data_IF_838328940461
#
_entry.id   IF_838328940461
#
_cell.length_a   1.000
_cell.length_b   1.000
_cell.length_c   1.000
_cell.angle_alpha   90.00
_cell.angle_beta   90.00
_cell.angle_gamma   90.00
#
_symmetry.space_group_name_H-M   'P 1'
#
loop_
_entity.id
_entity.type
_entity.pdbx_description
1 polymer ?
#
# COMPACT_ATOMS: atom_id res chain seq x y z
N UNK A 1 -8.21 -14.04 -6.21
CA UNK A 1 -8.82 -14.68 -4.98
C UNK A 1 -8.52 -13.29 -3.73
N UNK A 2 -9.84 -13.79 -3.35
CA UNK A 2 -10.63 -12.78 -2.64
C UNK A 2 -10.55 -12.41 -0.86
N UNK A 3 -10.80 -11.49 -0.52
CA UNK A 3 -10.67 -11.10 1.13
C UNK A 3 -10.99 -12.23 1.92
N UNK A 4 -10.67 -12.40 3.26
CA UNK A 4 -11.12 -13.75 4.05
C UNK A 4 -12.58 -13.07 4.13
N UNK A 5 -12.94 -12.63 4.41
CA UNK A 5 -14.44 -11.98 4.99
C UNK A 5 -15.12 -12.29 3.53
N UNK A 6 -15.19 -11.78 2.28
CA UNK A 6 -15.21 -12.65 1.35
C UNK A 6 -15.80 -13.86 1.20
N UNK A 7 -14.73 -15.07 2.03
CA UNK A 7 -15.17 -16.27 1.80
C UNK A 7 -16.16 -16.72 3.29
N UNK A 8 -16.50 -16.11 3.85
CA UNK A 8 -17.68 -15.85 5.04
C UNK A 8 -18.91 -16.09 4.53
N UNK A 9 -19.42 -17.35 5.37
CA UNK A 9 -20.66 -17.38 5.21
C UNK A 9 -22.14 -16.38 5.06
N UNK A 10 -21.75 -15.42 5.37
CA UNK A 10 -22.53 -14.17 5.62
C UNK A 10 -22.20 -13.64 4.57
N UNK A 11 -21.33 -13.06 4.09
CA UNK A 11 -20.53 -12.65 2.50
C UNK A 11 -21.23 -13.10 1.74
N UNK A 12 -21.38 -14.50 1.44
CA UNK A 12 -21.41 -15.49 0.50
C UNK A 12 -23.19 -15.41 0.58
N UNK A 13 -24.04 -14.98 1.18
CA UNK A 13 -25.33 -15.29 1.74
C UNK A 13 -25.60 -13.81 1.21
N UNK A 14 -25.30 -12.55 1.17
CA UNK A 14 -25.47 -11.32 1.02
C UNK A 14 -25.10 -10.92 -0.02
N UNK A 15 -24.33 -11.71 -1.28
CA UNK A 15 -23.67 -11.73 -2.19
C UNK A 15 -24.86 -12.32 -3.32
N UNK A 16 -25.07 -13.81 -2.86
CA UNK A 16 -26.34 -14.44 -3.38
C UNK A 16 -27.69 -13.81 -3.43
N UNK A 17 -28.36 -12.97 -1.97
CA UNK A 17 -29.00 -12.01 -1.93
C UNK A 17 -29.31 -10.72 -2.91
N UNK A 18 -27.74 -10.01 -3.24
CA UNK A 18 -27.88 -9.22 -4.02
C UNK A 18 -28.08 -9.38 -5.75
N UNK A 19 -27.57 -10.77 -5.83
CA UNK A 19 -27.90 -10.87 -7.55
C UNK A 19 -29.19 -11.12 -7.43
N UNK A 20 -29.83 -12.14 -6.39
CA UNK A 20 -31.18 -12.46 -6.17
C UNK A 20 -32.30 -11.27 -6.69
N UNK A 21 -31.60 -10.30 -6.34
CA UNK A 21 -32.76 -8.92 -5.93
C UNK A 21 -32.44 -8.09 -7.23
N UNK A 22 -31.32 -8.26 -7.89
CA UNK A 22 -30.96 -7.39 -8.85
C UNK A 22 -31.78 -7.98 -10.25
N UNK A 23 -31.77 -9.63 -10.41
CA UNK A 23 -32.38 -10.45 -10.87
C UNK A 23 -34.08 -10.21 -11.11
N UNK A 24 -34.36 -10.08 -9.95
CA UNK A 24 -36.08 -9.07 -9.26
C UNK A 24 -35.98 -7.50 -10.11
N UNK A 25 -34.84 -6.63 -9.87
CA UNK A 25 -35.09 -5.50 -10.53
C UNK A 25 -35.23 -6.13 -12.45
N UNK A 26 -34.71 -6.75 -12.80
CA UNK A 26 -34.79 -6.79 -14.06
C UNK A 26 -36.07 -7.18 -14.08
N UNK A 27 -36.51 -8.41 -13.80
CA UNK A 27 -38.20 -8.88 -13.72
C UNK A 27 -39.07 -7.96 -13.81
N UNK A 28 -39.47 -6.98 -12.76
CA UNK A 28 -40.32 -5.86 -12.45
C UNK A 28 -39.95 -5.04 -13.46
N UNK A 29 -38.47 -4.34 -14.21
CA UNK A 29 -38.36 -3.09 -14.75
C UNK A 29 -38.73 -3.85 -16.25
N UNK A 30 -38.71 -5.38 -17.10
CA UNK A 30 -38.91 -6.07 -17.91
C UNK A 30 -40.57 -5.37 -18.25
N UNK A 31 -41.36 -6.05 -17.76
CA UNK A 31 -42.91 -6.02 -17.65
C UNK A 31 -43.32 -7.51 -18.42
N UNK A 32 -41.92 -8.41 -18.68
CA UNK A 32 -42.04 -9.83 -19.02
C UNK A 32 -43.07 -10.89 -18.01
N UNK A 33 -43.84 -11.59 -19.05
CA UNK A 33 -44.32 -13.06 -18.52
C UNK A 33 -43.07 -13.84 -17.20
N UNK A 34 -43.42 -13.81 -16.09
CA UNK A 34 -42.36 -14.67 -14.86
C UNK A 34 -42.11 -15.65 -15.66
N UNK A 35 -42.71 -16.99 -16.31
CA UNK A 35 -42.21 -18.01 -17.13
C UNK A 35 -41.15 -17.76 -18.37
N UNK A 36 -41.49 -16.61 -19.19
CA UNK A 36 -40.52 -16.60 -20.23
C UNK A 36 -39.53 -15.57 -19.84
N UNK A 37 -39.18 -15.16 -18.42
CA UNK A 37 -38.34 -14.54 -18.30
C UNK A 37 -36.78 -15.26 -18.34
N UNK A 38 -36.07 -14.67 -18.80
CA UNK A 38 -34.59 -15.14 -18.81
C UNK A 38 -33.78 -14.95 -17.52
N UNK A 39 -33.59 -16.15 -16.65
CA UNK A 39 -32.51 -15.81 -15.10
C UNK A 39 -31.40 -16.20 -15.51
N UNK A 40 -31.09 -16.13 -16.74
CA UNK A 40 -29.17 -16.55 -17.07
C UNK A 40 -28.84 -17.70 -16.25
N UNK A 41 -27.60 -17.74 -15.28
CA UNK A 41 -27.05 -19.04 -14.50
C UNK A 41 -27.83 -19.09 -13.48
N UNK A 42 -28.78 -18.26 -13.04
CA UNK A 42 -29.44 -18.21 -11.48
C UNK A 42 -30.53 -19.33 -12.01
N UNK A 43 -31.05 -20.65 -11.17
CA UNK A 43 -31.96 -21.51 -11.34
C UNK A 43 -33.20 -20.52 -11.12
N UNK A 44 -34.05 -20.68 -12.13
CA UNK A 44 -35.99 -20.28 -11.45
C UNK A 44 -36.01 -20.79 -10.52
N UNK A 45 -35.97 -21.49 -9.90
CA UNK A 45 -36.37 -22.21 -8.75
C UNK A 45 -36.21 -21.72 -7.35
N UNK A 46 -34.54 -20.92 -7.44
CA UNK A 46 -33.96 -20.23 -6.36
C UNK A 46 -34.56 -18.43 -6.54
N UNK A 47 -35.02 -18.44 -7.79
CA UNK A 47 -35.87 -16.70 -7.52
C UNK A 47 -36.77 -17.05 -7.15
N UNK A 48 -37.85 -18.30 -7.54
CA UNK A 48 -39.19 -18.25 -6.95
C UNK A 48 -39.39 -19.02 -5.23
N UNK A 49 -38.54 -19.10 -4.79
CA UNK A 49 -38.00 -19.41 -3.43
C UNK A 49 -37.79 -17.98 -2.52
N UNK A 50 -37.01 -17.43 -3.11
CA UNK A 50 -36.28 -15.93 -2.42
C UNK A 50 -37.65 -15.31 -2.78
N UNK A 51 -38.53 -15.48 -3.83
CA UNK A 51 -39.73 -14.12 -4.27
C UNK A 51 -40.71 -14.62 -2.82
N UNK A 52 -40.88 -15.86 -2.88
CA UNK A 52 -42.05 -16.27 -1.81
C UNK A 52 -41.55 -16.21 -0.23
N UNK A 53 -39.93 -16.70 0.06
CA UNK A 53 -39.79 -15.99 1.29
C UNK A 53 -39.33 -14.39 1.60
N UNK A 54 -39.15 -13.62 0.81
CA UNK A 54 -38.95 -12.32 0.84
C UNK A 54 -40.33 -11.35 0.48
N UNK A 55 -41.40 -11.95 0.42
CA UNK A 55 -42.78 -11.69 -0.41
C UNK A 55 -42.73 -10.44 -1.00
N UNK A 56 -41.86 -11.42 -2.46
CA UNK A 56 -42.54 -10.41 -3.48
C UNK A 56 -42.96 -11.25 -4.48
N UNK A 57 -44.51 -10.38 -4.95
CA UNK A 57 -45.37 -10.72 -5.61
C UNK A 57 -44.88 -11.78 -7.56
N UNK A 58 -45.27 -12.55 -7.56
CA UNK A 58 -45.25 -13.09 -9.12
C UNK A 58 -46.07 -12.28 -10.03
N UNK A 59 -47.02 -12.03 -9.90
CA UNK A 59 -47.69 -10.78 -10.60
C UNK A 59 -47.16 -9.47 -10.70
N UNK A 60 -47.10 -8.83 -11.73
CA UNK A 60 -46.82 -7.10 -11.33
C UNK A 60 -47.54 -6.29 -10.78
N UNK A 61 -47.41 -5.83 -10.00
CA UNK A 61 -48.12 -5.28 -9.28
C UNK A 61 -48.03 -3.20 -9.62
N UNK A 62 -48.38 -2.07 -8.94
CA UNK A 62 -47.45 -1.19 -9.30
C UNK A 62 -46.19 -1.30 -8.92
N UNK A 63 -45.55 -1.62 -9.92
CA UNK A 63 -44.12 -1.98 -10.08
C UNK A 63 -43.10 -0.53 -9.54
N UNK A 64 -43.53 -0.17 -9.20
CA UNK A 64 -42.65 1.35 -8.72
C UNK A 64 -42.22 1.46 -7.65
N UNK A 65 -43.23 0.88 -6.66
CA UNK A 65 -42.82 0.79 -5.02
C UNK A 65 -41.92 -0.12 -4.93
N UNK A 66 -42.36 -1.58 -5.36
CA UNK A 66 -41.28 -2.46 -5.69
C UNK A 66 -39.83 -2.50 -5.87
N UNK A 67 -39.75 -1.64 -7.42
CA UNK A 67 -38.72 -1.45 -7.48
C UNK A 67 -37.60 -0.63 -6.71
N UNK A 68 -38.27 0.61 -5.97
CA UNK A 68 -37.80 1.39 -4.73
C UNK A 68 -37.11 0.30 -3.78
N UNK A 69 -38.29 -0.19 -3.27
CA UNK A 69 -37.99 -1.19 -2.31
C UNK A 69 -36.67 -2.25 -2.57
N UNK A 70 -36.51 -2.97 -3.72
CA UNK A 70 -35.61 -3.44 -4.23
C UNK A 70 -34.33 -2.57 -4.42
N UNK A 71 -33.87 -1.60 -4.84
CA UNK A 71 -33.51 -0.94 -4.82
C UNK A 71 -32.93 -0.27 -3.39
N UNK A 72 -33.33 0.21 -2.46
CA UNK A 72 -32.89 0.63 -1.16
C UNK A 72 -32.33 -0.89 -0.60
N UNK A 73 -33.00 -1.88 -0.67
CA UNK A 73 -32.01 -3.39 -0.04
C UNK A 73 -30.94 -3.57 -1.11
N UNK A 74 -30.80 -3.19 -2.38
CA UNK A 74 -29.29 -3.46 -2.79
C UNK A 74 -28.32 -2.56 -2.29
N UNK A 75 -29.04 -1.60 -2.22
CA UNK A 75 -27.87 -0.58 -1.62
C UNK A 75 -27.74 -0.97 -0.26
N UNK A 76 -28.47 -1.31 0.37
CA UNK A 76 -28.13 -1.54 1.84
C UNK A 76 -27.24 -3.14 1.95
N UNK A 77 -27.10 -3.45 1.43
CA UNK A 77 -26.64 -5.08 1.07
C UNK A 77 -25.14 -4.87 0.58
N UNK A 78 -25.15 -4.15 -0.33
CA UNK A 78 -23.88 -3.28 -0.98
C UNK A 78 -22.84 -2.78 0.19
N UNK A 79 -23.73 -1.48 1.12
CA UNK A 79 -23.21 -1.16 1.90
C UNK A 79 -22.43 -2.12 2.90
N UNK A 80 -23.40 -2.84 3.51
CA UNK A 80 -22.87 -3.94 4.53
C UNK A 80 -21.70 -4.81 3.91
N UNK A 81 -21.65 -5.10 2.42
CA UNK A 81 -20.22 -6.15 2.05
C UNK A 81 -19.41 -5.42 1.81
N UNK A 82 -19.71 -3.91 1.86
CA UNK A 82 -18.18 -3.19 2.17
C UNK A 82 -17.84 -2.46 3.24
N UNK A 83 -18.60 -2.53 4.39
CA UNK A 83 -18.15 -2.45 5.69
C UNK A 83 -17.59 -3.49 6.25
N UNK A 84 -18.35 -4.77 5.88
CA UNK A 84 -17.04 -6.06 6.36
C UNK A 84 -16.11 -6.35 5.68
N UNK A 85 -15.79 -5.57 4.70
CA UNK A 85 -14.59 -5.39 3.88
C UNK A 85 -13.42 -4.16 4.24
N UNK A 86 -14.04 -3.44 4.83
CA UNK A 86 -13.46 -2.08 5.65
C UNK A 86 -12.71 -2.90 7.00
N UNK A 87 -13.79 -3.29 7.78
CA UNK A 87 -13.45 -4.05 9.02
C UNK A 87 -11.80 -5.20 8.55
N UNK A 88 -12.44 -5.93 7.80
CA UNK A 88 -11.31 -7.23 7.72
C UNK A 88 -9.67 -6.41 6.96
N UNK A 89 -10.17 -5.25 6.37
CA UNK A 89 -8.80 -4.40 5.84
C UNK A 89 -7.94 -3.62 6.90
N UNK A 90 -9.12 -3.13 8.18
CA UNK A 90 -8.71 -1.83 9.18
C UNK A 90 -8.30 -3.09 10.55
N UNK A 91 -8.82 -4.49 10.46
CA UNK A 91 -8.19 -5.60 11.42
C UNK A 91 -6.79 -6.03 11.03
N UNK A 92 -6.71 -5.96 10.18
CA UNK A 92 -5.23 -6.32 9.76
C UNK A 92 -4.09 -4.63 9.74
N UNK A 93 -2.33 -5.31 10.04
CA UNK A 93 -1.46 -4.31 9.85
C UNK A 93 -1.35 -3.77 8.55
N UNK A 94 -2.12 -3.75 7.78
CA UNK A 94 -1.96 -3.19 6.46
C UNK A 94 -2.18 -1.72 5.98
N UNK A 95 -1.45 -0.40 6.53
CA UNK A 95 -2.45 0.29 6.55
C UNK A 95 -2.30 1.41 5.32
N UNK A 96 -0.77 1.46 4.70
CA UNK A 96 -0.40 2.36 3.57
C UNK A 96 0.54 2.39 3.11
N UNK A 97 0.52 2.45 1.57
CA UNK A 97 1.67 2.45 0.58
C UNK A 97 2.56 3.92 0.53
N UNK A 98 3.56 4.21 1.58
CA UNK A 98 4.49 5.59 0.86
C UNK A 98 5.39 5.27 0.13
N UNK A 99 5.13 6.34 -0.74
CA UNK A 99 6.20 6.66 -1.66
C UNK A 99 6.98 7.85 -1.74
N UNK A 100 8.10 7.64 -1.04
CA UNK A 100 9.28 9.24 -1.12
C UNK A 100 9.41 9.08 -2.57
N UNK A 101 9.26 9.89 -3.71
CA UNK A 101 9.82 10.04 -5.15
C UNK A 101 11.13 10.38 -5.16
N UNK A 102 11.60 11.32 -4.30
CA UNK A 102 13.12 10.83 -4.18
C UNK A 102 14.04 11.31 -3.14
N UNK A 103 14.39 11.17 -2.42
CA UNK A 103 15.24 10.62 -1.27
C UNK A 103 16.04 11.97 -0.88
N UNK A 104 16.96 11.99 -1.93
CA UNK A 104 17.89 13.26 -1.87
C UNK A 104 17.46 14.49 -1.79
N UNK A 105 16.63 14.76 -2.61
CA UNK A 105 15.89 16.26 -2.79
C UNK A 105 14.82 16.16 -1.36
N UNK A 106 14.44 14.92 -0.79
CA UNK A 106 13.73 15.42 0.67
C UNK A 106 14.53 15.94 1.48
N UNK A 107 16.12 15.20 1.23
CA UNK A 107 16.83 15.88 1.71
C UNK A 107 17.35 17.73 1.52
N UNK A 108 17.07 17.93 0.84
CA UNK A 108 17.80 19.18 0.14
C UNK A 108 19.41 18.62 0.02
N UNK A 109 19.82 17.88 -0.12
CA UNK A 109 21.20 17.29 -0.38
C UNK A 109 22.15 17.81 -1.78
N UNK A 110 22.64 17.70 -2.14
CA UNK A 110 23.86 17.79 -3.41
C UNK A 110 24.60 16.19 -3.70
N UNK A 111 24.51 15.81 -2.46
CA UNK A 111 25.40 14.25 -2.60
C UNK A 111 24.63 13.33 -3.26
N UNK A 112 25.46 12.51 -4.49
CA UNK A 112 25.01 11.91 -5.28
C UNK A 112 25.23 10.34 -4.73
N UNK A 113 26.09 10.33 -3.87
CA UNK A 113 27.00 8.91 -3.52
C UNK A 113 27.81 8.57 -4.12
N UNK A 114 28.73 6.89 -4.07
CA UNK A 114 29.70 6.37 -4.44
C UNK A 114 29.42 5.05 -4.85
N UNK A 115 29.39 4.66 -5.83
CA UNK A 115 28.77 2.79 -6.23
C UNK A 115 30.29 2.50 -6.64
N UNK A 116 30.62 1.57 -6.01
CA UNK A 116 31.85 0.81 -6.28
C UNK A 116 33.33 1.37 -6.72
N UNK A 117 33.43 2.24 -5.02
CA UNK A 117 34.56 3.28 -5.00
C UNK A 117 34.61 4.55 -6.46
N UNK A 118 33.62 4.55 -6.81
CA UNK A 118 32.96 5.73 -8.25
C UNK A 118 32.46 6.31 -7.72
N UNK A 119 32.57 7.82 -7.82
CA UNK A 119 31.84 9.00 -7.62
C UNK A 119 30.60 8.57 -8.84
N UNK A 120 29.29 8.94 -8.12
CA UNK A 120 28.00 9.04 -8.90
C UNK A 120 27.76 10.33 -9.47
N UNK A 121 28.23 9.87 -10.90
CA UNK A 121 28.39 11.57 -12.07
C UNK A 121 26.70 11.98 -11.91
N UNK A 122 25.47 11.11 -12.02
CA UNK A 122 24.42 11.50 -12.51
C UNK A 122 23.27 10.58 -12.00
N UNK A 123 22.79 11.28 -11.00
CA UNK A 123 21.22 10.29 -10.04
C UNK A 123 20.55 10.69 -10.79
N UNK A 124 19.68 9.83 -11.66
CA UNK A 124 18.23 10.28 -12.20
C UNK A 124 16.92 9.77 -11.00
N UNK A 125 17.12 9.02 -10.20
CA UNK A 125 15.97 8.27 -9.45
C UNK A 125 16.54 8.16 -7.50
N UNK A 126 16.04 8.53 -7.03
CA UNK A 126 16.26 7.79 -5.64
C UNK A 126 14.92 7.41 -4.68
N UNK A 127 14.09 6.60 -5.12
CA UNK A 127 13.01 6.34 -4.93
C UNK A 127 12.72 5.51 -3.29
N UNK A 128 12.10 5.84 -2.67
CA UNK A 128 11.91 4.37 -1.19
C UNK A 128 10.53 4.36 -1.41
N UNK A 129 10.29 3.11 -1.44
CA UNK A 129 8.64 2.65 -1.69
C UNK A 129 8.75 1.59 -0.17
N UNK A 130 7.27 1.83 0.85
CA UNK A 130 7.13 1.25 1.94
C UNK A 130 6.02 0.78 2.42
N UNK A 131 5.54 -0.37 2.89
CA UNK A 131 4.03 -0.29 3.69
C UNK A 131 4.22 0.28 5.20
N UNK A 132 3.69 1.20 4.99
CA UNK A 132 3.79 1.65 6.56
C UNK A 132 3.08 0.89 7.60
N UNK A 133 3.87 0.95 8.72
CA UNK A 133 2.92 0.11 9.93
C UNK A 133 2.76 1.52 10.79
N UNK A 134 3.78 1.89 11.69
CA UNK A 134 3.46 2.86 12.94
C UNK A 134 4.55 4.03 12.71
N UNK A 135 3.91 5.37 12.74
CA UNK A 135 4.88 6.36 12.62
C UNK A 135 5.21 6.92 14.65
N UNK A 136 6.45 6.57 14.76
CA UNK A 136 6.73 6.92 16.47
C UNK A 136 7.71 8.43 16.45
N UNK A 137 6.97 9.03 17.31
CA UNK A 137 7.79 10.23 17.49
C UNK A 137 8.76 9.83 18.53
N UNK A 138 10.03 10.15 19.13
CA UNK A 138 10.83 10.52 20.30
C UNK A 138 11.26 11.54 20.06
N UNK A 139 11.92 11.79 22.05
CA UNK A 139 12.16 12.98 22.00
C UNK A 139 13.82 13.28 22.63
N UNK A 140 14.84 13.19 21.76
CA UNK A 140 16.42 12.96 22.24
C UNK A 140 16.57 13.99 23.32
N UNK A 141 17.97 13.38 23.80
CA UNK A 141 18.37 14.34 25.14
C UNK A 141 19.06 15.51 24.68
N UNK A 142 18.84 15.52 23.15
CA UNK A 142 19.26 17.11 22.70
C UNK A 142 18.21 18.22 22.50
N UNK A 143 16.65 17.76 23.12
CA UNK A 143 15.23 18.75 22.57
C UNK A 143 15.36 18.54 20.95
N UNK A 144 15.95 17.64 20.25
CA UNK A 144 15.39 17.47 18.78
C UNK A 144 14.22 16.67 18.81
N UNK A 145 13.56 16.47 18.28
CA UNK A 145 12.15 15.66 17.94
C UNK A 145 12.64 14.97 16.60
N UNK A 146 12.61 13.64 16.91
CA UNK A 146 12.75 12.70 15.67
C UNK A 146 11.20 11.83 15.63
N UNK A 147 11.30 11.26 14.21
CA UNK A 147 9.92 10.64 13.88
C UNK A 147 10.43 9.10 12.70
N UNK A 148 10.20 8.11 13.39
CA UNK A 148 10.59 6.79 12.44
C UNK A 148 9.19 5.84 12.26
N UNK A 149 9.21 6.20 10.87
CA UNK A 149 8.42 5.52 9.94
C UNK A 149 8.78 3.97 9.66
N UNK A 150 7.89 2.80 10.54
CA UNK A 150 8.56 1.51 10.75
C UNK A 150 7.43 1.01 9.25
N UNK A 151 8.24 -0.30 8.69
CA UNK A 151 7.69 -1.15 8.17
C UNK A 151 8.43 -1.33 6.80
N UNK A 152 7.94 -2.75 5.92
CA UNK A 152 8.62 -3.33 5.03
C UNK A 152 8.81 -2.19 3.90
N UNK A 153 9.85 -1.79 3.00
CA UNK A 153 10.42 -1.10 1.99
C UNK A 153 11.45 -1.29 1.32
N UNK A 154 11.66 -0.58 0.19
CA UNK A 154 13.05 -0.99 -0.48
C UNK A 154 13.40 0.80 -1.04
N UNK A 155 14.43 0.65 -0.60
CA UNK A 155 15.23 2.52 -1.11
C UNK A 155 15.87 1.63 -3.07
N UNK A 156 15.45 2.10 -4.09
CA UNK A 156 15.17 2.12 -4.67
C UNK A 156 16.14 3.50 -5.69
N UNK A 157 17.76 2.75 -6.92
CA UNK A 157 18.64 4.34 -7.51
C UNK A 157 18.48 3.72 -8.78
N UNK A 158 18.18 4.71 -9.74
CA UNK A 158 18.58 4.85 -11.30
C UNK A 158 19.38 6.08 -11.03
N UNK A 159 21.38 5.52 -11.65
CA UNK A 159 22.08 6.37 -11.76
C UNK A 159 23.21 5.77 -12.27
N UNK A 160 23.95 6.83 -12.81
CA UNK A 160 25.53 6.75 -13.84
C UNK A 160 26.93 6.85 -12.95
N UNK A 161 27.91 5.93 -12.96
CA UNK A 161 28.76 6.36 -12.34
C UNK A 161 29.91 6.88 -13.59
N UNK A 162 29.22 6.43 -15.35
CA UNK A 162 30.26 6.93 -16.24
C UNK A 162 28.89 7.30 -17.15
N UNK A 163 29.49 8.66 -18.29
CA UNK A 163 28.39 9.13 -19.10
C UNK A 163 27.48 8.35 -20.10
N UNK A 164 26.09 8.45 -19.72
CA UNK A 164 25.41 7.67 -20.70
C UNK A 164 25.03 6.16 -20.60
N UNK A 165 25.66 5.78 -19.11
CA UNK A 165 25.34 4.16 -19.47
C UNK A 165 24.63 4.31 -17.34
N UNK A 166 23.34 3.89 -17.60
CA UNK A 166 22.50 4.12 -16.21
C UNK A 166 22.23 2.43 -15.57
N UNK A 167 22.74 2.65 -14.40
CA UNK A 167 22.55 1.40 -13.61
C UNK A 167 21.67 1.59 -12.82
N UNK A 168 20.84 0.25 -11.76
CA UNK A 168 19.78 0.38 -11.02
C UNK A 168 20.17 -0.91 -9.74
N UNK A 169 20.12 0.27 -8.53
CA UNK A 169 20.53 -0.65 -7.38
C UNK A 169 19.47 -0.22 -6.61
N UNK A 170 19.06 -1.36 -5.65
CA UNK A 170 17.94 -1.75 -4.67
C UNK A 170 18.65 -1.96 -3.33
N UNK A 171 18.02 -1.51 -2.34
CA UNK A 171 18.41 -2.19 -0.83
C UNK A 171 17.29 -2.43 -0.20
N UNK A 172 16.96 -3.02 0.29
CA UNK A 172 15.90 -3.51 1.55
C UNK A 172 15.77 -2.51 2.70
N UNK A 173 14.95 -1.92 3.11
CA UNK A 173 15.08 -0.69 4.11
C UNK A 173 13.62 -1.90 5.05
N UNK A 174 13.97 -1.09 6.56
CA UNK A 174 12.76 -1.40 7.54
C UNK A 174 12.13 -0.19 8.29
N UNK A 175 12.84 0.67 8.10
CA UNK A 175 12.37 1.77 9.06
C UNK A 175 12.69 3.60 8.01
N UNK A 176 12.51 4.40 8.77
CA UNK A 176 12.87 5.52 7.86
C UNK A 176 13.02 6.64 9.23
N UNK A 177 14.06 6.92 9.40
CA UNK A 177 14.70 7.54 10.35
C UNK A 177 14.43 9.39 10.35
N UNK A 178 13.88 10.74 10.24
CA UNK A 178 13.67 11.40 9.52
C UNK A 178 13.41 12.77 11.17
N UNK A 179 14.50 13.70 11.13
CA UNK A 179 13.62 14.89 11.97
C UNK A 179 12.22 15.27 11.63
N UNK A 180 11.57 15.91 12.88
CA UNK A 180 9.91 16.43 12.58
C UNK A 180 9.60 17.44 11.23
N UNK A 181 11.13 18.54 11.15
CA UNK A 181 10.89 19.22 9.77
C UNK A 181 10.88 18.40 8.32
N UNK A 182 11.55 17.62 8.28
CA UNK A 182 11.54 16.78 7.07
C UNK A 182 10.38 15.49 6.73
N UNK A 183 9.89 14.96 8.47
CA UNK A 183 8.13 14.19 8.52
C UNK A 183 7.45 15.21 8.02
N UNK A 184 7.55 16.39 8.75
CA UNK A 184 6.44 17.59 8.29
C UNK A 184 6.01 17.54 6.50
N UNK A 185 7.38 18.10 5.90
CA UNK A 185 7.74 18.07 4.50
C UNK A 185 6.77 16.41 3.87
N UNK A 186 6.46 15.67 4.26
CA UNK A 186 6.18 14.40 3.83
C UNK A 186 4.87 14.60 3.90
N UNK A 187 4.33 15.06 4.82
CA UNK A 187 2.92 15.40 5.17
C UNK A 187 2.01 16.79 4.37
N UNK A 188 2.90 17.69 4.23
CA UNK A 188 2.08 19.31 4.24
C UNK A 188 2.83 19.65 2.95
N UNK A 189 3.96 18.95 2.05
CA UNK A 189 4.60 19.40 0.81
C UNK A 189 3.09 19.99 0.02
N UNK A 190 3.24 20.62 -1.09
CA UNK A 190 2.13 21.15 -2.30
C UNK A 190 1.74 20.07 -2.56
N UNK A 191 0.69 19.65 -2.87
CA UNK A 191 -1.02 18.99 -3.19
C UNK A 191 -0.45 18.82 -4.56
N UNK A 192 0.08 17.85 -5.45
CA UNK A 192 -0.31 17.53 -7.03
C UNK A 192 -1.81 17.66 -6.79
N UNK A 193 -2.44 16.40 -6.24
CA UNK A 193 -3.59 16.71 -6.22
C UNK A 193 -4.59 17.08 -4.82
N UNK A 194 -5.34 17.54 -5.07
CA UNK A 194 -6.25 17.43 -3.49
C UNK A 194 -8.07 17.83 -4.55
N UNK A 195 -8.79 16.30 -3.20
CA UNK A 195 -9.57 16.13 -3.25
C UNK A 195 -10.25 15.78 -2.30
N UNK A 196 -11.83 16.51 -1.53
CA UNK A 196 -12.32 15.93 -0.88
C UNK A 196 -12.90 14.65 -0.69
N UNK A 197 -12.92 13.84 -1.68
CA UNK A 197 -13.14 12.29 -1.88
C UNK A 197 -12.31 11.78 -1.81
N UNK A 198 -10.85 11.99 -1.61
CA UNK A 198 -10.40 11.03 -2.11
C UNK A 198 -9.08 11.27 -0.47
N UNK A 199 -9.24 9.97 0.10
CA UNK A 199 -8.34 10.24 1.21
C UNK A 199 -6.79 9.68 1.17
N UNK A 200 -6.30 10.24 -0.03
CA UNK A 200 -5.05 10.27 -0.35
C UNK A 200 -3.99 11.31 -0.45
N UNK A 201 -2.49 11.17 0.60
CA UNK A 201 -2.03 11.88 0.09
C UNK A 201 -1.07 12.23 -0.66
N UNK A 202 -0.97 13.12 -2.05
CA UNK A 202 -0.25 13.02 -3.49
C UNK A 202 0.42 14.51 -3.29
N UNK A 203 1.89 14.40 -3.07
CA UNK A 203 2.66 15.75 -3.27
C UNK A 203 3.68 15.57 -3.95
N UNK A 204 4.19 16.69 -4.40
CA UNK A 204 5.86 16.82 -5.15
C UNK A 204 6.68 16.17 -4.49
N UNK A 205 6.81 15.41 -3.31
CA UNK A 205 7.69 14.89 -2.54
C UNK A 205 7.00 13.80 -1.77
N UNK A 206 6.28 13.82 -1.71
CA UNK A 206 5.96 11.80 -1.52
C UNK A 206 4.34 11.37 -1.64
N UNK A 207 3.91 10.38 -1.79
CA UNK A 207 2.55 9.76 -1.62
C UNK A 207 2.39 8.94 -1.07
N UNK A 208 1.33 8.95 -0.15
CA UNK A 208 0.74 7.70 0.71
C UNK A 208 -0.70 7.72 0.37
N UNK A 209 -0.90 6.48 0.28
CA UNK A 209 -1.62 6.03 -0.66
C UNK A 209 -2.47 4.75 0.59
N UNK A 210 -3.48 4.83 1.00
CA UNK A 210 -4.16 3.91 2.50
C UNK A 210 -4.90 2.95 1.49
N UNK A 211 -4.43 1.65 1.94
CA UNK A 211 -5.59 0.41 1.31
C UNK A 211 -6.83 0.37 1.23
N UNK A 212 -7.41 1.31 2.07
CA UNK A 212 -8.95 1.50 2.35
C UNK A 212 -9.50 2.39 1.17
N UNK A 213 -8.91 3.22 0.28
CA UNK A 213 -9.40 3.72 -0.53
C UNK A 213 -9.76 3.00 -1.84
N UNK A 214 -9.58 1.42 -1.97
CA UNK A 214 -9.90 0.53 -2.71
C UNK A 214 -11.70 -0.15 -2.79
N UNK A 215 -12.34 0.56 -1.24
CA UNK A 215 -13.17 0.56 -1.37
C UNK A 215 -14.52 1.92 -1.80
N UNK A 216 -13.50 2.43 -2.35
CA UNK A 216 -14.09 3.66 -2.73
C UNK A 216 -15.51 3.45 -3.83
N UNK A 217 -16.80 4.41 -3.71
CA UNK A 217 -17.33 4.27 -4.96
C UNK A 217 -16.62 4.03 -6.51
N UNK A 218 -17.32 3.20 -7.16
CA UNK A 218 -16.94 2.27 -8.50
C UNK A 218 -16.47 4.09 -9.27
N UNK A 219 -17.13 5.07 -9.53
CA UNK A 219 -17.55 6.19 -10.43
C UNK A 219 -15.92 7.03 -9.53
N UNK A 220 -16.02 6.96 -8.52
CA UNK A 220 -14.71 7.69 -7.56
C UNK A 220 -13.02 6.58 -7.87
N UNK A 221 -13.64 5.63 -8.32
CA UNK A 221 -12.07 4.55 -8.00
C UNK A 221 -11.79 4.74 -9.74
N UNK A 222 -12.38 4.75 -10.79
CA UNK A 222 -12.39 5.17 -11.70
C UNK A 222 -11.41 6.02 -11.88
N UNK A 223 -12.08 7.09 -11.18
CA UNK A 223 -11.03 8.77 -11.63
C UNK A 223 -9.88 8.33 -10.55
N UNK A 224 -9.44 8.06 -9.32
CA UNK A 224 -8.88 7.92 -8.47
C UNK A 224 -7.63 6.82 -9.23
N UNK A 225 -8.23 6.21 -9.70
CA UNK A 225 -7.39 5.09 -10.37
C UNK A 225 -6.36 5.69 -12.07
N UNK A 226 -6.90 6.76 -13.08
CA UNK A 226 -6.38 7.73 -13.63
C UNK A 226 -5.60 8.39 -13.32
N UNK A 227 -5.88 8.73 -11.76
CA UNK A 227 -4.54 9.78 -11.04
C UNK A 227 -3.53 8.99 -10.60
N UNK A 228 -3.61 8.25 -9.99
CA UNK A 228 -2.85 7.61 -9.02
C UNK A 228 -2.09 6.75 -9.99
N UNK A 229 -2.52 6.46 -11.02
CA UNK A 229 -1.58 5.39 -11.69
C UNK A 229 -0.74 6.59 -12.97
N UNK A 230 -0.91 7.73 -13.12
CA UNK A 230 -0.39 8.42 -14.11
C UNK A 230 -0.02 9.42 -13.23
N UNK A 231 0.46 9.93 -11.81
CA UNK A 231 0.66 10.46 -11.19
C UNK A 231 1.80 10.00 -10.29
N UNK A 232 1.37 8.55 -9.83
CA UNK A 232 2.18 8.18 -8.48
C UNK A 232 2.66 6.84 -9.36
N UNK A 233 1.96 5.84 -9.68
CA UNK A 233 3.01 4.49 -10.30
C UNK A 233 3.40 4.53 -11.57
N UNK A 234 3.07 5.08 -12.75
CA UNK A 234 3.66 5.13 -13.73
C UNK A 234 5.73 5.93 -13.53
N UNK A 235 5.82 7.05 -12.81
CA UNK A 235 6.91 7.67 -12.20
C UNK A 235 7.61 7.13 -11.79
N UNK A 236 7.17 6.14 -10.90
CA UNK A 236 7.88 4.91 -10.02
C UNK A 236 7.85 3.57 -10.04
N UNK A 237 7.26 3.27 -11.64
CA UNK A 237 7.62 2.14 -12.08
C UNK A 237 8.26 1.07 -11.69
N UNK A 238 9.94 1.52 -12.09
CA UNK A 238 10.81 0.26 -11.61
C UNK A 238 11.11 0.12 -10.10
N UNK A 239 10.80 1.36 -9.41
CA UNK A 239 10.81 0.81 -7.73
C UNK A 239 9.42 0.43 -7.75
N UNK A 240 8.82 0.25 -7.85
CA UNK A 240 7.72 -0.86 -7.54
C UNK A 240 7.63 -1.91 -7.81
N UNK A 241 8.18 -2.04 -9.36
CA UNK A 241 8.45 -3.39 -9.63
C UNK A 241 9.13 -4.33 -8.76
N UNK A 242 10.40 -3.62 -8.79
CA UNK A 242 11.14 -4.35 -7.75
C UNK A 242 10.85 -4.30 -6.12
N UNK A 243 9.94 -3.25 -5.28
CA UNK A 243 9.39 -3.50 -4.67
C UNK A 243 8.63 -5.05 -4.48
N UNK A 244 7.62 -4.59 -5.48
CA UNK A 244 6.68 -6.16 -5.27
C UNK A 244 7.63 -7.33 -5.44
N UNK A 245 8.44 -7.30 -6.67
CA UNK A 245 9.45 -8.58 -6.64
C UNK A 245 9.79 -9.20 -5.39
N UNK A 246 10.51 -8.03 -4.86
CA UNK A 246 11.66 -8.31 -3.71
C UNK A 246 10.18 -9.17 -2.25
N UNK A 247 8.97 -8.42 -2.27
CA UNK A 247 8.22 -8.91 -1.20
C UNK A 247 7.42 -9.71 -1.66
N UNK A 248 7.74 -10.23 -2.54
CA UNK A 248 6.38 -11.42 -3.78
C UNK A 248 7.79 -12.72 -3.29
N UNK A 249 9.20 -12.85 -3.10
CA UNK A 249 10.27 -13.57 -2.91
C UNK A 249 9.98 -13.82 -1.16
N UNK A 250 10.00 -15.49 -1.11
CA UNK A 250 9.92 -15.84 -0.10
C UNK A 250 10.94 -15.60 0.45
N UNK A 251 11.04 -14.99 1.94
CA UNK A 251 12.16 -14.83 3.04
C UNK A 251 12.75 -13.52 2.81
N UNK A 252 11.40 -12.26 2.61
CA UNK A 252 11.96 -11.11 2.45
C UNK A 252 11.59 -10.62 3.75
N UNK A 253 12.59 -9.51 4.66
CA UNK A 253 12.38 -8.85 5.53
C UNK A 253 12.81 -10.07 7.09
N UNK A 254 13.42 -10.81 7.06
CA UNK A 254 13.61 -11.81 8.04
C UNK A 254 14.07 -10.88 9.47
N UNK A 255 13.35 -10.90 10.35
CA UNK A 255 13.56 -10.52 12.10
C UNK A 255 14.56 -10.61 12.13
N UNK A 256 15.71 -11.96 11.96
CA UNK A 256 17.00 -12.31 12.13
C UNK A 256 18.12 -11.43 11.75
N UNK A 257 17.81 -10.43 10.47
CA UNK A 257 18.76 -9.68 9.96
C UNK A 257 18.62 -8.44 10.76
N UNK A 258 17.87 -8.05 11.97
CA UNK A 258 17.48 -6.72 12.19
C UNK A 258 17.00 -5.63 11.81
N UNK A 259 17.15 -4.38 11.92
CA UNK A 259 17.18 -3.17 12.12
C UNK A 259 17.65 -2.28 10.39
N UNK A 260 16.90 -2.27 9.13
CA UNK A 260 17.75 -1.44 8.21
C UNK A 260 17.22 0.12 7.82
N UNK A 261 17.79 0.55 8.93
CA UNK A 261 16.67 2.04 8.87
C UNK A 261 17.86 3.44 8.10
N UNK A 262 16.93 3.85 7.00
CA UNK A 262 17.42 4.94 6.36
C UNK A 262 17.53 6.57 7.27
N UNK A 263 18.39 7.15 7.24
CA UNK A 263 18.56 7.94 8.76
C UNK A 263 18.46 9.21 7.94
N UNK A 264 17.81 10.51 8.47
CA UNK A 264 18.05 11.80 8.02
C UNK A 264 18.45 12.32 9.43
N UNK A 265 19.12 11.41 10.47
CA UNK A 265 19.22 11.94 11.94
C UNK A 265 20.58 12.59 11.43
N UNK A 266 21.02 13.89 12.07
CA UNK A 266 22.14 14.95 12.46
C UNK A 266 23.20 14.32 12.34
N UNK A 267 23.44 13.14 13.49
CA UNK A 267 24.74 12.50 13.88
C UNK A 267 25.08 11.14 12.81
N UNK A 268 23.52 10.89 11.69
CA UNK A 268 23.72 9.74 10.61
C UNK A 268 23.13 10.57 9.47
N UNK A 269 23.32 11.57 9.09
CA UNK A 269 22.87 12.23 7.77
C UNK A 269 23.11 10.88 6.53
N UNK A 270 21.77 11.09 6.23
CA UNK A 270 21.66 10.31 4.30
C UNK A 270 22.68 9.21 4.65
N UNK A 271 22.29 8.08 5.90
CA UNK A 271 23.25 7.04 5.97
C UNK A 271 22.03 5.84 5.66
N UNK A 272 22.15 4.74 5.19
CA UNK A 272 21.67 3.24 5.75
C UNK A 272 21.69 3.03 6.98
N UNK A 273 21.07 2.79 7.97
CA UNK A 273 21.67 2.62 9.42
C UNK A 273 20.81 0.86 9.31
N UNK A 274 22.67 0.05 9.81
CA UNK A 274 21.99 -1.43 9.61
C UNK A 274 23.04 -2.10 10.70
N UNK A 275 22.69 -3.31 11.35
CA UNK A 275 23.73 -3.93 12.23
C UNK A 275 25.18 -3.86 11.85
N UNK A 276 25.41 -3.95 13.14
CA UNK A 276 26.78 -4.34 12.77
C UNK A 276 27.53 -5.29 12.15
N UNK A 277 27.19 -6.24 12.09
CA UNK A 277 27.55 -7.58 11.53
C UNK A 277 27.10 -7.80 9.95
N UNK A 278 26.02 -6.26 9.60
CA UNK A 278 25.88 -6.72 8.32
C UNK A 278 26.53 -6.54 7.04
N UNK A 279 26.71 -7.02 6.41
CA UNK A 279 27.61 -7.38 4.90
C UNK A 279 26.45 -7.30 3.75
N UNK A 280 27.06 -6.07 3.49
CA UNK A 280 25.92 -5.87 1.91
C UNK A 280 27.15 -6.23 1.15
N UNK A 281 26.38 -6.97 0.18
CA UNK A 281 27.45 -7.39 -1.30
C UNK A 281 26.74 -7.20 -2.53
N UNK A 282 27.38 -6.56 -3.55
CA UNK A 282 26.77 -6.38 -4.86
C UNK A 282 26.31 -7.71 -5.49
N UNK A 283 26.03 -7.58 -6.82
CA UNK A 283 25.66 -8.90 -7.62
C UNK A 283 27.19 -9.74 -8.24
N UNK A 284 28.47 -9.04 -8.10
CA UNK A 284 29.53 -8.98 -7.85
C UNK A 284 30.08 -9.65 -7.01
N UNK A 285 29.62 -9.95 -5.65
CA UNK A 285 30.21 -10.69 -4.65
C UNK A 285 31.43 -9.39 -3.70
N UNK A 286 30.75 -8.62 -4.38
CA UNK A 286 32.03 -6.92 -3.29
C UNK A 286 31.16 -6.54 -2.42
N UNK A 287 31.82 -6.38 -1.52
CA UNK A 287 31.18 -5.46 -0.61
C UNK A 287 31.13 -4.22 -0.46
N UNK A 288 29.90 -4.00 -0.75
CA UNK A 288 29.18 -2.21 -1.10
C UNK A 288 29.48 -1.79 -0.07
N UNK A 289 30.09 -0.37 0.42
CA UNK A 289 29.94 0.40 1.85
C UNK A 289 29.12 1.80 1.40
N UNK A 290 28.41 1.76 -0.13
CA UNK A 290 27.94 2.43 0.01
C UNK A 290 26.75 2.64 -1.58
N UNK A 291 26.09 3.37 -1.89
CA UNK A 291 25.38 3.14 -3.35
C UNK A 291 25.11 4.77 -3.45
N UNK A 292 24.26 5.04 -4.22
CA UNK A 292 24.11 6.35 -5.09
C UNK A 292 22.84 6.50 -4.18
N UNK A 293 22.79 8.01 -4.39
CA UNK A 293 21.94 8.55 -2.54
C UNK A 293 21.85 8.85 -1.57
N UNK A 294 22.31 7.66 -1.67
CA UNK A 294 23.02 7.29 -0.12
C UNK A 294 24.28 8.13 0.14
N UNK A 295 25.11 8.68 1.53
CA UNK A 295 26.33 8.92 1.92
C UNK A 295 27.14 7.41 2.36
N UNK A 296 26.59 6.88 2.77
CA UNK A 296 27.11 5.47 3.33
C UNK A 296 26.31 4.36 3.70
N UNK A 297 26.57 3.38 3.79
CA UNK A 297 25.95 1.95 4.68
C UNK A 297 26.88 2.47 5.77
N UNK A 298 25.80 2.13 7.11
CA UNK A 298 26.72 2.02 8.83
C UNK A 298 26.10 1.09 9.24
N UNK A 299 27.06 0.66 10.44
CA UNK A 299 26.66 -0.68 11.19
C UNK A 299 26.46 -0.05 12.56
N UNK A 300 25.54 1.30 12.64
CA UNK A 300 25.30 2.18 13.80
C UNK A 300 23.54 2.06 14.50
N UNK A 301 22.69 1.17 13.75
CA UNK A 301 21.69 1.08 14.47
C UNK A 301 21.33 0.61 15.43
N UNK A 302 22.52 -0.32 16.19
CA UNK A 302 22.94 -0.34 17.55
C UNK A 302 22.49 1.34 18.19
N UNK A 303 22.68 2.17 18.01
CA UNK A 303 23.08 3.40 18.59
C UNK A 303 21.83 4.22 18.50
N UNK A 304 20.63 4.18 17.92
CA UNK A 304 19.45 4.37 16.79
C UNK A 304 18.73 3.57 18.12
N UNK A 305 18.67 1.94 18.50
CA UNK A 305 17.53 1.22 18.64
C UNK A 305 17.26 1.55 20.54
N UNK A 306 18.04 2.16 21.44
CA UNK A 306 17.90 2.42 22.51
C UNK A 306 17.15 4.01 22.85
N UNK A 307 17.56 5.04 21.97
CA UNK A 307 16.61 5.90 21.81
C UNK A 307 15.09 5.48 21.01
N UNK A 308 15.04 4.49 19.80
CA UNK A 308 13.33 3.88 19.64
C UNK A 308 12.57 2.89 20.91
N UNK A 309 13.28 1.90 21.23
CA UNK A 309 12.92 1.13 21.92
C UNK A 309 13.29 1.04 23.50
N UNK A 310 11.99 0.84 24.17
CA UNK A 310 12.46 0.94 25.91
C UNK A 310 12.57 -0.22 26.56
N UNK A 311 12.98 -1.38 25.38
CA UNK A 311 13.52 -2.94 25.68
C UNK A 311 13.75 -3.29 24.44
N UNK A 312 14.47 -4.78 24.63
CA UNK A 312 14.84 -5.47 23.17
C UNK A 312 13.58 -6.25 22.91
N UNK A 313 12.80 -6.20 23.93
CA UNK A 313 11.56 -7.28 23.51
C UNK A 313 10.35 -6.22 23.04
N UNK A 314 10.24 -5.10 22.88
CA UNK A 314 9.66 -4.18 21.45
C UNK A 314 10.39 -3.87 20.59
N UNK A 315 11.74 -3.95 20.19
CA UNK A 315 12.45 -4.39 18.94
C UNK A 315 12.14 -5.21 18.28
N UNK A 316 11.89 -6.38 18.81
CA UNK A 316 11.46 -8.14 18.51
C UNK A 316 9.94 -7.56 17.80
N UNK A 317 9.05 -7.22 18.61
CA UNK A 317 7.39 -6.89 18.64
C UNK A 317 7.47 -6.20 16.90
N UNK A 318 8.17 -5.30 16.88
CA UNK A 318 8.38 -3.99 15.58
C UNK A 318 8.84 -5.11 14.55
N UNK A 319 9.79 -6.14 14.66
CA UNK A 319 10.58 -6.81 13.38
C UNK A 319 9.26 -7.56 12.76
N UNK A 320 8.46 -8.33 14.26
CA UNK A 320 7.56 -9.70 13.73
C UNK A 320 6.68 -8.92 13.34
N UNK A 321 5.92 -8.17 13.66
CA UNK A 321 5.36 -6.99 12.73
C UNK A 321 5.34 -6.97 11.47
N UNK A 322 6.87 -6.09 10.93
CA UNK A 322 7.13 -6.05 9.85
C UNK A 322 6.68 -7.74 9.12
N UNK A 323 7.69 -8.36 9.38
CA UNK A 323 7.05 -9.79 9.01
C UNK A 323 5.75 -10.00 8.40
N UNK A 324 4.74 -9.87 9.52
CA UNK A 324 3.47 -9.91 9.30
C UNK A 324 2.95 -9.18 8.06
N UNK A 325 3.23 -7.74 7.90
CA UNK A 325 2.56 -7.35 6.93
C UNK A 325 2.89 -7.39 5.33
N UNK A 326 4.71 -8.39 5.68
CA UNK A 326 5.00 -8.77 4.40
C UNK A 326 4.02 -9.67 4.11
N UNK A 327 3.62 -10.65 4.93
CA UNK A 327 2.71 -12.20 4.74
C UNK A 327 1.55 -10.87 4.36
N UNK A 328 0.90 -10.26 5.09
CA UNK A 328 -0.32 -9.65 4.57
C UNK A 328 -0.95 -9.26 3.21
N UNK A 329 0.51 -8.73 2.74
CA UNK A 329 0.85 -7.81 1.08
C UNK A 329 0.63 -9.00 0.29
N UNK A 330 1.75 -9.90 0.99
CA UNK A 330 1.33 -11.00 -0.67
C UNK A 330 0.14 -12.06 -0.75
N UNK A 331 -0.08 -11.91 0.61
CA UNK A 331 -1.88 -12.70 0.65
C UNK A 331 -3.15 -11.96 0.10
N UNK A 332 -2.63 -10.69 0.35
CA UNK A 332 -3.64 -9.33 -0.47
C UNK A 332 -3.81 -8.34 -0.99
N UNK A 333 -2.19 -7.81 -0.24
CA UNK A 333 -1.88 -6.26 -0.81
C UNK A 333 -1.64 -5.98 -2.13
N UNK A 334 -0.97 -6.90 -2.86
CA UNK A 334 -0.97 -6.75 -3.98
C UNK A 334 -1.85 -7.10 -5.13
N UNK A 335 -2.51 -8.05 -4.49
CA UNK A 335 -3.65 -8.23 -5.76
C UNK A 335 -4.72 -6.70 -5.46
N UNK A 336 -4.75 -6.31 -4.25
CA UNK A 336 -5.37 -4.91 -3.93
C UNK A 336 -4.36 -3.91 -5.12
N UNK A 337 -3.59 -3.90 -4.99
CA UNK A 337 -2.39 -2.76 -6.16
C UNK A 337 -2.47 -2.84 -7.32
N UNK A 338 -2.79 -4.43 -7.81
CA UNK A 338 -2.11 -4.82 -9.39
C UNK A 338 -3.24 -4.27 -9.84
N UNK A 339 -4.60 -4.08 -9.76
CA UNK A 339 -5.50 -3.67 -10.24
C UNK A 339 -5.65 -1.60 -10.72
N UNK A 340 -4.25 -1.32 -10.29
CA UNK A 340 -4.03 -0.04 -10.11
C UNK A 340 -2.61 0.59 -11.08
N UNK A 341 -1.80 -0.47 -10.95
CA UNK A 341 -0.46 0.00 -11.62
C UNK A 341 -0.37 -0.46 -12.95
N UNK A 342 -0.68 0.63 -14.02
CA UNK A 342 -0.52 0.21 -15.36
C UNK A 342 0.86 -0.52 -16.05
N UNK A 343 0.22 -1.31 -16.53
CA UNK A 343 1.38 -2.73 -16.98
C UNK A 343 1.17 -3.74 -16.67
N UNK A 344 0.37 -4.31 -15.64
CA UNK A 344 0.19 -5.69 -14.95
C UNK A 344 -0.89 -6.77 -15.09
#
# INVERSE_FOLDING_TARGET
MSLKVEDSKEYKEIHKRVELMQLLKLYYGSGANFYDFDTGDIPLRDLIAFMSDEGFPRSLPETEHILKRIDEEIISLENKKKEMRLQDLESRNLNSLLIITSWTKLLGTPNKGVFLDKPVMDLRRDTIVMLTDETQTFKELTDERLAVIFGPGIYHAEFAVDRGNYLEDSLEINGICLPLELLGKIYTADKIYQSDKIDATITEVSTILPFHIIEQAETVQTYVKGIISRNVFHPNKAALEKFNHHIMEGGSYPAAEGFKIMSAHPLWYNKLLVEPDYEYRTGSGKRAYSTAGIGSLSGMVHKLKPIIFSSPSKEREQLERIEEIVKQYREMGFQLLKTWIPSY
#
